data_IF_593322467146
#
_entry.id   IF_593322467146
#
_cell.length_a   1.000
_cell.length_b   1.000
_cell.length_c   1.000
_cell.angle_alpha   90.00
_cell.angle_beta   90.00
_cell.angle_gamma   90.00
#
_symmetry.space_group_name_H-M   'P 1'
#
loop_
_entity.id
_entity.type
_entity.pdbx_description
1 polymer ?
#
# COMPACT_ATOMS: atom_id res chain seq x y z
N UNK A 1 5.07 16.12 -12.25
CA UNK A 1 6.13 15.28 -12.64
C UNK A 1 5.30 14.06 -12.82
N UNK A 2 5.52 12.86 -13.23
CA UNK A 2 4.94 11.81 -12.57
C UNK A 2 5.77 11.17 -12.23
N UNK A 3 5.22 10.11 -10.62
CA UNK A 3 6.12 9.44 -9.41
C UNK A 3 6.98 8.52 -10.16
N UNK A 4 7.92 7.91 -9.97
CA UNK A 4 8.83 7.15 -10.43
C UNK A 4 8.76 5.31 -10.12
N UNK A 5 8.02 5.47 -8.55
CA UNK A 5 7.28 3.88 -8.71
C UNK A 5 6.02 3.81 -8.58
N UNK A 6 5.17 2.89 -9.26
CA UNK A 6 3.90 2.27 -9.44
C UNK A 6 3.82 1.69 -8.09
N UNK A 7 2.59 2.31 -7.53
CA UNK A 7 2.46 1.43 -6.16
C UNK A 7 0.49 0.58 -6.85
N UNK A 8 0.35 -0.64 -6.45
CA UNK A 8 -0.75 -1.06 -6.92
C UNK A 8 -0.93 -1.68 -5.45
N UNK A 9 -2.69 -1.16 -4.90
CA UNK A 9 -2.85 -1.67 -3.49
C UNK A 9 -4.31 -2.46 -3.76
N UNK A 10 -4.55 -3.08 -2.73
CA UNK A 10 -5.61 -3.58 -2.84
C UNK A 10 -6.34 -4.31 -1.10
N UNK A 11 -7.49 -4.15 -1.17
CA UNK A 11 -8.38 -4.01 0.17
C UNK A 11 -9.13 -4.95 0.35
N UNK A 12 -9.62 -5.45 1.83
CA UNK A 12 -9.92 -6.81 1.88
C UNK A 12 -11.18 -6.92 1.27
N UNK A 13 -12.07 -5.71 0.90
CA UNK A 13 -13.06 -6.40 0.35
C UNK A 13 -13.65 -5.77 -1.00
N UNK A 14 -12.56 -6.67 -1.97
CA UNK A 14 -12.28 -6.25 -3.25
C UNK A 14 -11.77 -4.78 -3.88
N UNK A 15 -11.23 -3.94 -2.81
CA UNK A 15 -11.19 -2.61 -2.86
C UNK A 15 -10.21 -2.24 -4.13
N UNK A 16 -9.49 -1.91 -5.11
CA UNK A 16 -7.98 -1.59 -5.52
C UNK A 16 -8.11 -0.14 -6.31
N UNK A 17 -6.39 -0.08 -5.56
CA UNK A 17 -6.66 1.89 -6.23
C UNK A 17 -4.87 1.69 -7.04
N UNK A 18 -3.78 2.69 -7.37
CA UNK A 18 -2.69 2.92 -7.83
C UNK A 18 -2.41 4.25 -7.63
N UNK A 19 -0.89 4.35 -6.77
CA UNK A 19 -0.42 5.45 -6.50
C UNK A 19 0.94 5.71 -7.58
N UNK A 20 1.45 6.62 -7.84
CA UNK A 20 2.58 6.94 -8.56
C UNK A 20 3.38 8.12 -7.21
N UNK A 21 4.27 7.01 -6.83
CA UNK A 21 5.12 7.74 -5.48
C UNK A 21 6.26 8.32 -6.37
N UNK A 22 7.41 8.90 -5.48
CA UNK A 22 8.55 9.82 -5.96
C UNK A 22 9.70 8.76 -5.25
N UNK A 23 8.96 8.13 -4.27
CA UNK A 23 10.42 7.66 -3.34
C UNK A 23 9.10 6.62 -2.51
N UNK A 24 10.26 5.03 -2.29
CA UNK A 24 10.35 4.11 -1.24
C UNK A 24 9.67 4.96 0.13
N UNK A 25 10.05 6.26 0.53
CA UNK A 25 9.75 6.41 1.74
C UNK A 25 8.23 6.90 1.79
N UNK A 26 7.47 7.13 0.72
CA UNK A 26 6.03 7.59 0.32
C UNK A 26 5.32 6.08 0.79
N UNK A 27 5.97 4.91 0.69
CA UNK A 27 4.81 3.96 0.63
C UNK A 27 4.21 3.44 1.85
N UNK A 28 4.68 3.27 2.80
CA UNK A 28 4.38 3.75 4.16
C UNK A 28 2.80 4.69 4.77
N UNK A 29 3.07 6.18 3.88
CA UNK A 29 2.28 7.36 4.33
C UNK A 29 1.09 6.69 3.13
N UNK A 30 1.48 6.19 1.94
CA UNK A 30 0.18 5.94 0.74
C UNK A 30 -0.32 4.85 1.86
N UNK A 31 -0.15 3.80 2.29
CA UNK A 31 -0.34 2.06 2.33
C UNK A 31 -1.55 3.19 3.67
N UNK A 32 -0.88 3.87 4.54
CA UNK A 32 -1.65 3.92 5.97
C UNK A 32 -2.94 5.38 5.37
N UNK A 33 -2.76 6.53 4.97
CA UNK A 33 -3.85 6.93 4.06
C UNK A 33 -4.71 6.05 3.42
N UNK A 34 -4.35 5.00 2.54
CA UNK A 34 -5.49 4.85 2.11
C UNK A 34 -6.19 3.45 2.77
N UNK A 35 -5.79 2.70 3.55
CA UNK A 35 -6.38 1.82 4.62
C UNK A 35 -7.25 2.96 5.44
N UNK A 36 -6.74 4.15 5.99
CA UNK A 36 -7.96 5.06 6.81
C UNK A 36 -8.83 5.42 5.45
N UNK A 37 -8.67 5.44 4.60
CA UNK A 37 -9.64 5.82 3.58
C UNK A 37 -10.78 4.73 3.12
N UNK A 38 -10.94 3.20 3.16
CA UNK A 38 -11.66 2.14 2.88
C UNK A 38 -11.34 1.94 4.58
N UNK A 39 -10.77 2.43 5.98
CA UNK A 39 -11.23 1.73 6.77
C UNK A 39 -11.24 0.57 7.28
N UNK A 40 -9.80 0.06 6.79
CA UNK A 40 -9.09 -1.35 7.49
C UNK A 40 -7.77 -0.75 7.70
N UNK A 41 -7.07 -1.69 8.16
CA UNK A 41 -5.75 -1.69 8.92
C UNK A 41 -4.60 -1.57 7.86
N UNK A 42 -3.50 -1.50 8.19
CA UNK A 42 -2.48 -1.10 6.75
C UNK A 42 -2.25 -2.51 6.88
N UNK A 43 -2.18 -3.94 7.61
CA UNK A 43 -1.76 -5.23 8.14
C UNK A 43 -3.15 -5.83 6.83
N UNK A 44 -4.18 -5.39 6.49
CA UNK A 44 -5.18 -6.12 5.79
C UNK A 44 -4.78 -5.44 3.97
N UNK A 45 -3.93 -4.54 4.04
CA UNK A 45 -3.58 -4.04 2.51
C UNK A 45 -2.63 -4.98 1.67
N UNK A 46 -2.86 -5.98 0.97
CA UNK A 46 -1.42 -6.03 -0.14
C UNK A 46 -1.42 -4.85 -0.85
N UNK A 47 -0.12 -5.26 -1.53
CA UNK A 47 0.10 -4.23 -1.81
C UNK A 47 1.67 -4.93 -3.00
N UNK A 48 1.82 -4.12 -4.50
CA UNK A 48 2.54 -4.31 -5.21
C UNK A 48 3.43 -2.97 -5.88
N UNK A 49 5.04 -2.95 -5.61
CA UNK A 49 5.61 -1.75 -6.37
C UNK A 49 6.18 -2.16 -7.38
N UNK A 50 6.36 -1.42 -8.16
CA UNK A 50 6.19 -1.55 -9.72
C UNK A 50 5.28 -3.14 -10.27
N UNK A 51 5.94 -4.07 -11.27
CA UNK A 51 5.90 -5.20 -11.68
C UNK A 51 6.32 -6.66 -10.50
N UNK A 52 6.70 -6.40 -9.37
CA UNK A 52 7.73 -6.99 -8.26
C UNK A 52 6.64 -7.68 -7.90
N UNK A 53 6.93 -8.21 -6.52
CA UNK A 53 6.40 -9.11 -6.20
C UNK A 53 4.90 -8.48 -4.98
N UNK A 54 3.86 -9.49 -5.50
CA UNK A 54 3.02 -8.72 -4.17
C UNK A 54 2.71 -9.30 -2.95
N UNK A 55 3.27 -8.57 -1.93
CA UNK A 55 2.73 -8.42 -0.30
C UNK A 55 1.44 -8.50 0.08
N UNK A 56 1.26 -9.77 0.71
CA UNK A 56 0.25 -9.80 1.40
C UNK A 56 0.25 -9.31 2.52
N UNK A 57 -1.03 -8.41 3.08
CA UNK A 57 -1.46 -7.81 4.27
C UNK A 57 -0.45 -8.73 5.33
N UNK A 58 -0.66 -9.67 6.03
CA UNK A 58 -0.42 -10.68 6.64
C UNK A 58 1.11 -10.58 6.58
N UNK A 59 1.72 -10.58 5.35
CA UNK A 59 3.03 -10.63 5.24
C UNK A 59 3.85 -9.01 4.92
N UNK A 60 2.42 -8.26 5.50
CA UNK A 60 3.21 -6.32 5.37
C UNK A 60 4.12 -6.03 6.16
N UNK A 61 5.64 -5.69 5.71
CA UNK A 61 6.21 -5.95 6.85
C UNK A 61 6.39 -4.09 7.61
N UNK A 62 5.10 -3.58 7.00
CA UNK A 62 4.67 -2.17 7.86
C UNK A 62 3.50 -2.59 8.78
N UNK A 63 3.13 -3.30 8.86
CA UNK A 63 1.77 -3.59 9.57
C UNK A 63 2.22 -3.04 11.18
N UNK A 64 3.37 -3.85 11.17
CA UNK A 64 3.48 -3.08 12.97
C UNK A 64 4.25 -1.85 13.54
N UNK A 65 4.17 -0.78 12.52
CA UNK A 65 4.77 0.60 12.04
C UNK A 65 3.26 1.66 12.36
N UNK A 66 2.27 0.75 12.35
CA UNK A 66 0.57 1.83 12.50
C UNK A 66 -0.03 1.28 13.55
N UNK A 67 0.22 1.44 14.55
CA UNK A 67 -0.68 1.37 16.09
C UNK A 67 -1.65 2.23 16.44
#
# INVERSE_FOLDING_TARGET
MKGKFKLNVWGPNGENNQFFLHSHKELLLVLSDWANEIGCAVADIDYQVNDGLRIMGEGNPYAAEVD
#
